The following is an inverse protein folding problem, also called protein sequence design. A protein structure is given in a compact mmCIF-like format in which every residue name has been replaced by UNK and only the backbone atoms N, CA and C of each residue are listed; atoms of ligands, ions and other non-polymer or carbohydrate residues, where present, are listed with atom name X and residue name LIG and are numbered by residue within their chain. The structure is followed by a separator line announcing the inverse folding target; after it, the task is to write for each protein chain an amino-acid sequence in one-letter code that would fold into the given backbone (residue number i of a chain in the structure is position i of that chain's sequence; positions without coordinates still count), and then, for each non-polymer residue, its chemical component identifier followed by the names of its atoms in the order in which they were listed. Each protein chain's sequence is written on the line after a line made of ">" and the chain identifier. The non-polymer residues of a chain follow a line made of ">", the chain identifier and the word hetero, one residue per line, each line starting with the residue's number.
data_IF_390599322463
#
_entry.id   IF_390599322463
#
_cell.length_a   1.000
_cell.length_b   1.000
_cell.length_c   1.000
_cell.angle_alpha   90.00
_cell.angle_beta   90.00
_cell.angle_gamma   90.00
#
_symmetry.space_group_name_H-M   'P 1'
#
loop_
_entity.id
_entity.type
_entity.pdbx_description
1 polymer ?
#
# COMPACT_ATOMS: atom_id res chain seq x y z
N UNK A 1 2.35 20.07 -20.36
CA UNK A 1 2.96 18.93 -20.74
C UNK A 1 3.07 18.23 -19.00
N UNK A 2 2.66 16.78 -19.12
CA UNK A 2 3.12 15.83 -17.91
C UNK A 2 4.23 14.52 -18.32
N UNK A 3 5.05 14.50 -17.79
CA UNK A 3 5.78 12.93 -17.98
C UNK A 3 6.00 12.10 -17.38
N UNK A 4 5.51 10.96 -18.11
CA UNK A 4 5.19 9.31 -17.34
C UNK A 4 3.95 9.19 -17.17
N UNK A 5 3.40 8.09 -17.13
CA UNK A 5 1.83 7.48 -17.60
C UNK A 5 1.33 6.85 -16.31
N UNK A 6 2.89 6.76 -15.28
CA UNK A 6 2.56 5.86 -14.11
C UNK A 6 1.28 6.50 -13.42
N UNK A 7 0.96 6.28 -12.31
CA UNK A 7 -0.26 6.71 -11.48
C UNK A 7 -0.67 7.43 -11.33
N UNK A 8 0.76 8.41 -11.00
CA UNK A 8 0.85 9.89 -9.91
C UNK A 8 0.62 10.85 -11.85
N UNK A 9 1.45 10.39 -12.36
CA UNK A 9 1.16 11.09 -13.91
C UNK A 9 -0.17 10.96 -14.42
N UNK A 10 -1.32 10.24 -14.42
CA UNK A 10 -2.57 9.81 -14.61
C UNK A 10 -3.43 10.39 -13.97
N UNK A 11 -3.04 10.29 -12.55
CA UNK A 11 -3.59 11.53 -11.44
C UNK A 11 -3.33 12.94 -11.34
N UNK A 12 -2.34 12.95 -12.03
CA UNK A 12 -2.15 14.50 -12.08
C UNK A 12 -2.66 15.39 -13.34
N UNK A 13 -2.71 14.38 -14.26
CA UNK A 13 -3.45 14.88 -15.87
C UNK A 13 -4.83 15.22 -15.63
N UNK A 14 -5.74 13.86 -14.74
CA UNK A 14 -6.70 14.12 -14.51
C UNK A 14 -6.97 15.13 -13.85
N UNK A 15 -6.40 15.88 -12.56
CA UNK A 15 -6.67 17.08 -11.66
C UNK A 15 -6.57 18.23 -12.76
N UNK A 16 -5.40 18.45 -13.56
CA UNK A 16 -5.55 19.07 -14.41
C UNK A 16 -6.63 19.49 -15.17
N UNK A 17 -7.06 18.51 -16.13
CA UNK A 17 -7.95 18.20 -16.89
C UNK A 17 -9.42 18.71 -16.13
N UNK A 18 -9.51 18.60 -14.84
CA UNK A 18 -11.05 18.65 -13.62
C UNK A 18 -10.99 20.37 -13.42
N UNK A 19 -9.64 21.08 -13.66
CA UNK A 19 -9.24 22.60 -13.94
C UNK A 19 -9.39 23.10 -14.87
N UNK A 20 -9.98 22.28 -15.76
CA UNK A 20 -10.09 23.02 -17.18
C UNK A 20 -8.99 23.17 -18.38
N UNK A 21 -7.96 22.57 -17.93
CA UNK A 21 -6.46 23.13 -18.07
C UNK A 21 -6.30 22.00 -19.31
N UNK A 22 -6.12 22.21 -20.73
CA UNK A 22 -5.45 21.30 -21.41
C UNK A 22 -4.23 20.49 -21.09
N UNK A 23 -4.21 19.49 -21.35
CA UNK A 23 -3.03 18.43 -20.59
C UNK A 23 -2.57 17.67 -21.97
N UNK A 24 -0.96 17.87 -22.09
CA UNK A 24 -0.69 16.35 -22.78
C UNK A 24 1.07 15.48 -21.59
N UNK A 25 -0.44 14.22 -21.82
CA UNK A 25 0.81 13.09 -21.35
C UNK A 25 1.62 12.40 -22.12
N UNK A 26 3.35 12.54 -21.53
CA UNK A 26 3.83 12.19 -22.66
C UNK A 26 4.56 10.88 -21.90
N UNK A 27 4.38 9.34 -22.67
CA UNK A 27 4.69 8.08 -22.12
C UNK A 27 5.85 7.31 -22.93
N UNK A 28 6.60 6.57 -22.35
CA UNK A 28 7.87 6.51 -23.33
C UNK A 28 7.36 4.93 -23.58
N UNK A 29 6.25 3.73 -22.61
CA UNK A 29 5.86 3.18 -23.21
C UNK A 29 4.35 2.77 -23.67
N UNK A 30 3.81 1.84 -24.44
CA UNK A 30 3.13 1.54 -25.56
C UNK A 30 1.43 1.65 -24.24
N UNK A 31 1.77 1.53 -23.07
CA UNK A 31 0.76 1.43 -22.14
C UNK A 31 0.57 2.71 -21.08
N UNK A 32 -0.27 2.89 -20.29
CA UNK A 32 -0.03 3.66 -18.86
C UNK A 32 -0.36 2.99 -17.99
N UNK A 33 -0.21 3.59 -16.67
CA UNK A 33 -0.20 2.62 -15.51
C UNK A 33 1.21 2.75 -14.91
N UNK A 34 2.22 2.44 -15.31
CA UNK A 34 3.78 2.43 -14.85
C UNK A 34 3.94 0.94 -14.42
N UNK A 35 4.25 0.82 -13.20
CA UNK A 35 4.31 -0.49 -12.69
C UNK A 35 3.02 -1.43 -12.09
N UNK A 36 1.84 -0.72 -12.56
CA UNK A 36 0.81 -1.47 -11.85
C UNK A 36 -0.10 -1.82 -13.25
N UNK A 37 0.31 -2.89 -13.68
CA UNK A 37 -0.07 -3.35 -14.94
C UNK A 37 -0.13 -5.05 -14.72
N UNK A 38 -0.96 -5.46 -15.76
CA UNK A 38 -0.93 -7.20 -15.90
C UNK A 38 -1.10 -7.46 -16.92
N UNK A 39 -0.21 -8.68 -17.43
CA UNK A 39 0.04 -9.01 -18.93
C UNK A 39 -0.66 -10.76 -19.03
N UNK A 40 -0.59 -10.94 -20.06
CA UNK A 40 -1.24 -12.43 -20.05
C UNK A 40 0.25 -13.14 -20.32
N UNK A 41 0.11 -14.70 -19.94
CA UNK A 41 1.04 -15.74 -20.03
C UNK A 41 0.41 -16.96 -20.33
N UNK A 42 -0.16 -17.61 -21.37
CA UNK A 42 -0.92 -18.44 -21.98
C UNK A 42 -2.13 -17.83 -21.49
N UNK A 43 -3.03 -18.76 -21.06
CA UNK A 43 -4.44 -18.66 -21.13
C UNK A 43 -4.91 -17.46 -19.56
N UNK A 44 -4.03 -16.83 -19.03
CA UNK A 44 -3.90 -16.30 -17.52
C UNK A 44 -3.35 -15.57 -18.11
N UNK A 45 -4.40 -14.18 -16.84
CA UNK A 45 -4.10 -12.66 -16.80
C UNK A 45 -3.25 -12.96 -15.47
N UNK A 46 -2.06 -12.12 -16.05
CA UNK A 46 -1.07 -12.38 -14.24
C UNK A 46 -0.90 -10.97 -14.15
N UNK A 47 -0.87 -10.40 -12.97
CA UNK A 47 -0.45 -9.25 -12.53
C UNK A 47 0.90 -8.78 -12.60
N UNK A 48 1.66 -7.70 -12.65
CA UNK A 48 3.03 -7.44 -12.47
C UNK A 48 3.39 -7.10 -10.85
N UNK A 49 3.30 -8.24 -9.95
CA UNK A 49 3.28 -7.94 -8.77
C UNK A 49 1.40 -7.61 -7.65
N UNK A 50 1.86 -7.79 -6.63
CA UNK A 50 0.39 -7.87 -5.74
C UNK A 50 -0.06 -5.90 -5.72
N UNK A 51 -1.18 -5.55 -6.39
CA UNK A 51 -1.70 -4.52 -6.29
C UNK A 51 -2.61 -4.45 -5.01
N UNK A 52 -2.26 -4.09 -4.25
CA UNK A 52 -3.39 -3.94 -2.52
C UNK A 52 -2.92 -2.46 -2.35
N UNK A 53 -4.18 -2.13 -1.81
CA UNK A 53 -3.67 -0.74 -0.81
C UNK A 53 -4.55 -0.54 0.08
N UNK A 54 -4.81 0.50 1.24
CA UNK A 54 -5.45 0.62 2.49
C UNK A 54 -6.24 1.22 2.14
N UNK A 55 -7.64 0.95 2.70
CA UNK A 55 -8.28 1.90 2.85
C UNK A 55 -8.19 3.31 3.60
N UNK A 56 -7.27 3.70 3.86
CA UNK A 56 -6.75 5.15 4.01
C UNK A 56 -6.04 5.84 2.92
N UNK A 57 -5.78 5.22 1.95
CA UNK A 57 -5.23 5.49 0.74
C UNK A 57 -6.06 6.63 -0.02
N UNK A 58 -6.70 7.88 0.43
CA UNK A 58 -7.16 8.81 -0.46
C UNK A 58 -7.03 9.46 -1.25
N UNK A 59 -6.20 9.79 -1.65
CA UNK A 59 -5.41 9.96 -2.86
C UNK A 59 -5.83 8.71 -4.05
N UNK A 60 -5.50 7.71 -3.93
CA UNK A 60 -5.44 6.24 -5.00
C UNK A 60 -7.30 5.80 -5.00
N UNK A 61 -7.78 6.06 -3.77
CA UNK A 61 -9.53 5.59 -3.75
C UNK A 61 -10.30 7.26 -4.95
N UNK A 62 -9.71 8.48 -4.26
CA UNK A 62 -10.12 9.25 -5.49
C UNK A 62 -10.01 9.00 -7.17
N UNK A 63 -8.86 8.27 -7.48
CA UNK A 63 -7.80 8.01 -8.47
C UNK A 63 -9.47 7.20 -9.07
N UNK A 64 -9.31 6.06 -8.12
CA UNK A 64 -10.13 4.94 -8.98
C UNK A 64 -11.69 4.99 -9.16
N UNK A 65 -12.66 6.10 -8.07
CA UNK A 65 -13.41 6.99 -8.27
C UNK A 65 -13.53 7.69 -9.74
N UNK A 66 -12.40 8.29 -10.03
CA UNK A 66 -12.45 9.08 -11.29
C UNK A 66 -12.84 8.60 -12.56
N UNK A 67 -11.79 7.35 -12.83
CA UNK A 67 -11.49 6.73 -13.56
C UNK A 67 -12.82 5.12 -13.67
N UNK A 68 -13.70 5.31 -12.86
CA UNK A 68 -14.58 4.38 -12.36
C UNK A 68 -14.55 2.84 -12.54
N UNK A 69 -13.10 3.08 -12.08
CA UNK A 69 -12.72 1.45 -11.17
C UNK A 69 -12.80 1.19 -9.91
N UNK A 70 -14.09 1.91 -8.83
CA UNK A 70 -13.90 1.42 -7.74
C UNK A 70 -14.25 -0.21 -7.58
N UNK A 71 -15.86 -0.65 -8.12
CA UNK A 71 -16.64 -1.93 -8.85
C UNK A 71 -15.52 -3.12 -9.05
N UNK A 72 -14.26 -2.65 -9.31
CA UNK A 72 -12.97 -3.68 -9.60
C UNK A 72 -12.47 -3.79 -8.47
N UNK A 73 -12.64 -3.36 -7.38
CA UNK A 73 -11.40 -3.03 -6.01
C UNK A 73 -13.01 -4.11 -4.83
N UNK A 74 -11.88 -4.75 -4.29
CA UNK A 74 -12.28 -5.72 -3.10
C UNK A 74 -11.56 -5.01 -2.29
N UNK A 75 -12.72 -4.35 -1.35
CA UNK A 75 -11.86 -3.83 0.31
C UNK A 75 -12.39 -4.71 1.43
N UNK A 76 -11.33 -5.11 1.69
CA UNK A 76 -11.57 -6.15 2.94
C UNK A 76 -12.48 -5.22 4.15
N UNK A 77 -13.80 -5.72 4.92
CA UNK A 77 -14.14 -5.21 6.10
C UNK A 77 -13.01 -5.17 7.42
N UNK A 78 -12.26 -5.71 7.16
CA UNK A 78 -10.92 -5.47 8.17
C UNK A 78 -10.15 -5.97 7.67
N UNK A 79 -8.90 -5.34 8.21
CA UNK A 79 -7.44 -6.00 7.94
C UNK A 79 -7.00 -7.32 8.41
N UNK A 80 -6.73 -8.37 7.44
CA UNK A 80 -6.59 -9.79 7.67
C UNK A 80 -5.56 -10.20 6.06
N UNK A 81 -4.73 -10.39 6.78
CA UNK A 81 -3.34 -10.58 6.14
C UNK A 81 -2.89 -12.07 6.88
N UNK A 82 -3.33 -13.53 5.68
CA UNK A 82 -2.49 -14.30 5.70
C UNK A 82 -0.86 -14.16 5.43
N UNK A 83 0.22 -15.04 6.31
CA UNK A 83 1.23 -14.95 6.30
C UNK A 83 1.70 -16.66 6.22
N UNK A 84 2.54 -16.88 5.48
CA UNK A 84 3.27 -18.25 4.96
C UNK A 84 4.56 -17.61 5.04
N UNK A 85 5.39 -18.55 5.79
CA UNK A 85 6.96 -18.53 5.72
C UNK A 85 7.50 -20.09 5.26
N UNK A 86 8.64 -20.30 4.64
CA UNK A 86 9.37 -20.44 3.81
C UNK A 86 9.61 -21.86 4.71
N UNK A 87 9.18 -22.18 5.84
CA UNK A 87 8.80 -23.25 6.20
C UNK A 87 7.37 -23.88 6.86
N UNK A 88 6.75 -23.35 5.80
CA UNK A 88 5.06 -23.93 5.38
C UNK A 88 4.42 -23.75 7.30
N UNK A 89 5.36 -22.84 8.21
CA UNK A 89 4.45 -22.40 9.04
C UNK A 89 3.53 -20.99 9.10
N UNK A 90 2.27 -21.00 8.99
CA UNK A 90 1.01 -19.86 9.11
C UNK A 90 1.37 -19.19 9.88
N UNK A 91 1.15 -17.91 9.87
CA UNK A 91 0.49 -16.50 10.72
C UNK A 91 -0.63 -15.61 10.07
N UNK A 92 -1.19 -15.12 11.13
CA UNK A 92 -2.09 -14.25 10.00
C UNK A 92 -1.65 -12.74 10.87
N UNK A 93 -1.82 -11.97 9.93
CA UNK A 93 -1.71 -10.05 10.85
C UNK A 93 -2.35 -9.66 10.19
N UNK A 94 -3.85 -9.19 11.49
CA UNK A 94 -5.14 -8.80 11.48
C UNK A 94 -5.54 -7.24 12.43
N UNK A 95 -6.29 -6.92 12.31
CA UNK A 95 -6.80 -6.12 13.47
C UNK A 95 -7.72 -6.70 14.63
N UNK A 96 -7.06 -6.39 15.43
CA UNK A 96 -7.99 -7.00 16.64
C UNK A 96 -8.72 -6.29 17.45
N UNK A 97 -9.88 -7.11 17.35
CA UNK A 97 -11.54 -6.54 17.50
C UNK A 97 -11.40 -5.74 18.44
N UNK A 98 -12.33 -4.71 19.07
CA UNK A 98 -12.20 -4.33 19.88
C UNK A 98 -11.36 -3.02 20.54
N UNK A 99 -9.88 -2.88 19.91
CA UNK A 99 -9.07 -2.28 19.81
C UNK A 99 -9.02 -0.70 19.16
N UNK A 100 -8.74 0.59 19.59
CA UNK A 100 -8.90 1.92 18.51
C UNK A 100 -7.73 1.63 17.95
N UNK A 101 -7.47 2.14 16.99
CA UNK A 101 -6.35 2.47 16.38
C UNK A 101 -5.33 3.70 16.89
N UNK A 102 -3.99 3.59 17.24
CA UNK A 102 -3.20 2.54 16.39
C UNK A 102 -2.89 1.27 17.23
N UNK A 103 -3.61 1.04 18.17
CA UNK A 103 -2.93 -0.28 19.53
C UNK A 103 -3.48 -1.36 19.36
N UNK A 104 -4.57 -1.50 17.84
CA UNK A 104 -5.22 -2.62 17.48
C UNK A 104 -3.98 -3.45 16.91
N UNK A 105 -3.11 -2.68 16.16
CA UNK A 105 -1.90 -3.68 15.54
C UNK A 105 -1.21 -3.76 16.61
N UNK A 106 -0.69 -3.43 17.85
CA UNK A 106 -0.13 -3.59 18.50
C UNK A 106 -0.29 -5.03 19.59
N UNK A 107 -1.76 -5.14 20.05
CA UNK A 107 -2.50 -6.74 20.30
C UNK A 107 -2.41 -7.62 19.28
N UNK A 108 -2.17 -7.34 17.50
CA UNK A 108 -1.85 -8.39 16.42
C UNK A 108 -0.14 -8.54 16.17
N UNK A 109 0.24 -7.72 17.19
CA UNK A 109 2.08 -8.21 16.88
C UNK A 109 2.07 -9.19 18.37
N UNK A 110 1.45 -8.49 19.10
CA UNK A 110 1.88 -10.18 20.65
C UNK A 110 1.08 -10.93 20.56
N UNK A 111 0.21 -11.33 19.75
CA UNK A 111 -0.03 -12.84 19.29
C UNK A 111 0.02 -13.50 18.16
N UNK A 112 1.48 -12.69 17.15
CA UNK A 112 1.80 -12.59 15.73
C UNK A 112 2.55 -14.10 15.76
N UNK A 113 2.03 -15.32 15.30
CA UNK A 113 2.66 -16.75 15.80
C UNK A 113 4.42 -16.86 15.05
N UNK A 114 4.48 -16.59 13.83
CA UNK A 114 5.71 -16.07 13.29
C UNK A 114 6.88 -15.40 13.53
N UNK A 115 6.89 -14.50 14.98
CA UNK A 115 7.79 -14.18 15.68
C UNK A 115 7.79 -14.65 16.67
N UNK A 116 9.26 -14.75 17.63
CA UNK A 116 9.26 -15.19 18.92
C UNK A 116 8.81 -13.83 19.78
N UNK A 117 8.99 -14.71 20.86
CA UNK A 117 8.30 -13.59 21.90
C UNK A 117 9.30 -12.22 22.15
N UNK A 118 10.48 -12.65 22.29
CA UNK A 118 11.77 -11.38 22.00
C UNK A 118 11.43 -10.39 20.58
N UNK A 119 11.21 -10.78 19.72
CA UNK A 119 10.47 -10.16 18.18
C UNK A 119 9.56 -9.33 18.32
N UNK A 120 8.36 -10.37 19.25
CA UNK A 120 7.32 -9.25 19.22
C UNK A 120 7.35 -7.87 20.26
N UNK A 121 8.32 -8.28 21.14
CA UNK A 121 8.64 -7.31 22.17
C UNK A 121 9.17 -6.15 21.26
N UNK A 122 10.24 -6.49 20.53
CA UNK A 122 10.85 -5.62 19.78
C UNK A 122 10.00 -4.78 18.77
N UNK A 123 8.98 -5.74 17.63
CA UNK A 123 8.85 -4.53 17.26
C UNK A 123 7.34 -4.27 17.22
N UNK A 124 7.14 -3.95 19.05
CA UNK A 124 6.16 -2.98 20.07
C UNK A 124 7.00 -2.14 19.99
N UNK A 125 8.33 -1.99 20.49
CA UNK A 125 9.00 -0.87 20.96
C UNK A 125 9.46 -0.86 19.57
N UNK A 126 9.46 -0.96 18.19
CA UNK A 126 10.27 -0.55 17.27
C UNK A 126 8.67 0.39 16.59
N UNK A 127 7.57 -0.10 17.13
CA UNK A 127 6.32 0.60 16.57
C UNK A 127 6.13 2.01 17.86
N UNK A 128 6.39 2.10 18.99
CA UNK A 128 6.28 2.99 19.97
C UNK A 128 7.37 4.08 19.45
N UNK A 129 8.41 3.60 19.19
CA UNK A 129 9.60 4.67 18.42
C UNK A 129 9.35 5.63 17.04
N UNK A 130 8.96 4.28 16.44
CA UNK A 130 8.44 5.15 15.04
C UNK A 130 7.43 6.43 15.15
N UNK A 131 6.85 6.64 16.11
CA UNK A 131 4.96 7.14 16.63
C UNK A 131 6.08 8.35 17.08
N UNK A 132 7.41 8.32 18.01
CA UNK A 132 7.46 9.67 18.65
C UNK A 132 8.85 10.32 17.57
N UNK A 133 8.78 9.74 16.45
CA UNK A 133 9.74 10.29 15.13
C UNK A 133 9.25 11.55 14.41
N UNK A 134 9.50 12.52 14.22
CA UNK A 134 8.77 13.37 13.35
C UNK A 134 9.48 13.55 11.92
N UNK A 135 8.15 13.40 11.31
CA UNK A 135 8.60 13.30 9.70
C UNK A 135 9.70 14.61 9.33
N UNK A 136 9.44 15.29 9.88
CA UNK A 136 10.58 16.47 9.37
C UNK A 136 11.54 16.56 9.57
N UNK A 137 12.11 15.37 10.26
CA UNK A 137 13.50 15.18 10.88
C UNK A 137 14.53 14.57 9.69
N UNK A 138 15.40 15.66 9.44
CA UNK A 138 16.26 15.38 8.19
C UNK A 138 17.45 13.95 8.38
N UNK A 139 17.55 14.17 9.61
CA UNK A 139 18.23 12.93 10.46
C UNK A 139 18.03 11.62 9.92
N UNK A 140 16.67 11.37 9.87
CA UNK A 140 16.21 10.12 9.67
C UNK A 140 16.46 9.81 8.04
N UNK A 141 16.58 10.46 7.27
CA UNK A 141 17.51 10.03 5.82
C UNK A 141 18.65 9.40 5.75
N UNK A 142 19.18 9.60 6.88
CA UNK A 142 20.66 8.54 7.30
C UNK A 142 20.53 7.47 7.66
N UNK A 143 19.07 7.19 8.26
CA UNK A 143 18.75 5.64 9.37
C UNK A 143 18.13 5.01 8.01
N UNK A 144 18.89 3.20 8.44
CA UNK A 144 18.36 2.29 8.32
C UNK A 144 17.46 1.61 8.71
N UNK A 145 16.94 0.90 8.61
CA UNK A 145 15.50 -0.11 9.24
C UNK A 145 16.03 -0.90 9.73
N UNK A 146 17.66 -1.85 10.00
CA UNK A 146 18.13 -2.74 10.24
C UNK A 146 19.84 -3.53 9.67
#
# INVERSE_FOLDING_TARGET
>A
MIVGGGLAGIAAALRFADCGRSVTLVEGRPRLGGAAFSFTRGELSVDNGQHVFLRCCQAYRWLLRRIGATERTYLQPRLDIPVLDPSGRQGRLGRAPGVPAPAHLGAALSRYALLSPLDRLRAVRGALALRMLSPDDLSLDARTLG
#
